data_IF_916534537605
#
_entry.id   IF_916534537605
#
_cell.length_a   1.000
_cell.length_b   1.000
_cell.length_c   1.000
_cell.angle_alpha   90.00
_cell.angle_beta   90.00
_cell.angle_gamma   90.00
#
_symmetry.space_group_name_H-M   'P 1'
#
loop_
_entity.id
_entity.type
_entity.pdbx_description
1 polymer ?
#
# COMPACT_ATOMS: atom_id res chain seq x y z
N UNK A 1 26.50 -32.68 -70.86
CA UNK A 1 27.50 -31.39 -70.56
C UNK A 1 26.29 -30.52 -70.96
N UNK A 2 25.62 -29.93 -69.97
CA UNK A 2 26.13 -28.97 -68.85
C UNK A 2 25.36 -27.75 -69.01
N UNK A 3 24.31 -27.39 -68.86
CA UNK A 3 24.10 -25.78 -68.76
C UNK A 3 22.88 -25.97 -67.35
N UNK A 4 23.27 -24.99 -66.35
CA UNK A 4 23.12 -25.07 -65.17
C UNK A 4 23.44 -23.71 -64.61
N UNK A 5 22.17 -23.31 -65.02
CA UNK A 5 21.94 -21.44 -64.43
C UNK A 5 21.74 -21.72 -62.97
N UNK A 6 22.64 -21.23 -62.51
CA UNK A 6 22.29 -21.27 -60.95
C UNK A 6 22.06 -19.55 -60.51
N UNK A 7 20.66 -19.45 -60.37
CA UNK A 7 20.52 -18.16 -59.84
C UNK A 7 20.73 -17.57 -58.18
N UNK A 8 21.07 -16.37 -58.25
CA UNK A 8 21.70 -16.09 -57.08
C UNK A 8 20.17 -15.55 -56.52
N UNK A 9 19.61 -16.18 -55.16
CA UNK A 9 19.06 -15.73 -54.18
C UNK A 9 19.56 -14.57 -53.23
N UNK A 10 19.21 -13.86 -53.36
CA UNK A 10 19.87 -12.55 -52.09
C UNK A 10 18.56 -12.75 -51.54
N UNK A 11 18.65 -13.53 -50.18
CA UNK A 11 17.78 -13.06 -49.45
C UNK A 11 17.71 -11.75 -48.32
N UNK A 12 17.28 -10.95 -48.52
CA UNK A 12 17.52 -9.91 -47.70
C UNK A 12 17.29 -9.89 -46.33
N UNK A 13 18.45 -9.00 -45.81
CA UNK A 13 18.45 -8.33 -44.57
C UNK A 13 17.33 -8.26 -43.84
N UNK A 14 16.58 -8.70 -42.99
CA UNK A 14 15.38 -8.40 -42.70
C UNK A 14 15.87 -7.19 -41.01
N UNK A 15 15.97 -6.20 -41.50
CA UNK A 15 16.68 -5.25 -40.71
C UNK A 15 15.44 -5.18 -39.62
N UNK A 16 15.11 -5.49 -38.41
CA UNK A 16 15.66 -4.60 -36.78
C UNK A 16 14.89 -3.55 -36.74
N UNK A 17 13.54 -3.84 -36.88
CA UNK A 17 12.41 -3.08 -36.26
C UNK A 17 11.68 -3.67 -35.22
N UNK A 18 11.84 -4.50 -34.49
CA UNK A 18 11.02 -4.75 -33.29
C UNK A 18 11.10 -3.53 -31.95
N UNK A 19 10.46 -2.69 -32.93
CA UNK A 19 10.05 -1.37 -31.87
C UNK A 19 9.21 -2.15 -31.05
N UNK A 20 9.80 -2.19 -29.94
CA UNK A 20 9.52 -2.75 -27.96
C UNK A 20 8.12 -1.79 -28.27
N UNK A 21 6.95 -2.25 -28.44
CA UNK A 21 6.03 -1.78 -27.56
C UNK A 21 5.94 -1.12 -26.08
N UNK A 22 6.08 0.41 -25.92
CA UNK A 22 5.84 0.20 -24.45
C UNK A 22 5.35 -0.60 -23.40
N UNK A 23 5.76 -1.66 -22.92
CA UNK A 23 5.27 -2.24 -21.56
C UNK A 23 4.62 -1.29 -20.98
N UNK A 24 3.09 -0.97 -20.85
CA UNK A 24 2.58 -0.22 -19.56
C UNK A 24 2.63 -0.79 -18.40
N UNK A 25 3.79 -1.28 -17.99
CA UNK A 25 4.05 -1.95 -16.86
C UNK A 25 3.07 -0.93 -15.61
N UNK A 26 2.29 -0.78 -15.48
CA UNK A 26 1.87 -0.12 -14.27
C UNK A 26 2.30 0.40 -13.15
N UNK A 27 1.84 1.41 -12.15
CA UNK A 27 2.91 2.08 -11.66
C UNK A 27 3.81 1.45 -10.73
N UNK A 28 4.95 1.93 -10.59
CA UNK A 28 5.23 0.74 -9.47
C UNK A 28 4.90 0.50 -7.77
N UNK A 29 5.05 -0.14 -7.57
CA UNK A 29 4.79 -0.59 -6.07
C UNK A 29 5.72 -0.87 -5.14
N UNK A 30 5.64 -0.20 -4.07
CA UNK A 30 6.30 -0.79 -2.58
C UNK A 30 5.55 -1.72 -1.85
N UNK A 31 5.98 -2.59 -1.20
CA UNK A 31 5.48 -3.43 -0.26
C UNK A 31 5.87 -3.14 0.95
N UNK A 32 4.56 -3.43 1.79
CA UNK A 32 4.58 -2.74 3.44
C UNK A 32 4.08 -3.94 3.89
N UNK A 33 4.38 -3.90 5.22
CA UNK A 33 3.56 -4.95 6.50
C UNK A 33 2.25 -3.88 6.90
N UNK A 34 1.53 -4.27 7.72
CA UNK A 34 0.28 -3.65 8.17
C UNK A 34 -0.29 -4.57 9.21
N UNK A 35 -0.40 -3.83 10.60
CA UNK A 35 -0.32 -4.66 11.23
C UNK A 35 -1.99 -3.86 12.24
N UNK A 36 -3.17 -4.63 12.33
CA UNK A 36 -4.06 -4.16 13.35
C UNK A 36 -4.05 -4.83 14.78
N UNK A 37 -3.58 -3.50 15.99
CA UNK A 37 -3.87 -3.99 17.30
C UNK A 37 -5.11 -3.27 18.05
N UNK A 38 -5.54 -3.90 19.11
CA UNK A 38 -6.24 -3.07 20.13
C UNK A 38 -5.61 -3.65 21.52
N UNK A 39 -5.14 -2.38 21.89
CA UNK A 39 -4.59 -2.23 23.56
C UNK A 39 -5.30 -2.36 24.50
N UNK A 40 -7.14 -1.92 23.89
CA UNK A 40 -7.99 -1.73 25.15
C UNK A 40 -8.53 -3.61 25.38
N UNK A 41 -8.34 -4.66 24.36
CA UNK A 41 -8.74 -5.51 24.56
C UNK A 41 -7.76 -6.90 24.29
N UNK A 42 -7.81 -8.12 24.69
CA UNK A 42 -6.73 -9.26 24.68
C UNK A 42 -6.90 -9.49 23.00
N UNK A 43 -7.62 -9.00 22.28
CA UNK A 43 -7.63 -9.64 20.99
C UNK A 43 -5.72 -9.71 20.36
N UNK A 44 -5.27 -11.19 19.92
CA UNK A 44 -4.09 -10.99 19.03
C UNK A 44 -4.49 -10.08 17.68
N UNK A 45 -2.96 -9.41 18.00
CA UNK A 45 -2.99 -8.56 16.37
C UNK A 45 -3.00 -9.05 15.47
N UNK A 46 -3.75 -8.48 14.05
CA UNK A 46 -3.81 -8.77 13.41
C UNK A 46 -2.47 -8.24 12.11
N UNK A 47 -2.06 -9.61 10.78
CA UNK A 47 -0.92 -8.86 10.00
C UNK A 47 -1.71 -8.90 9.05
N UNK A 48 -1.42 -8.25 8.03
CA UNK A 48 -1.78 -8.25 6.44
C UNK A 48 -0.04 -7.58 5.76
N UNK A 49 -0.53 -8.22 4.35
CA UNK A 49 0.66 -7.77 3.91
C UNK A 49 0.20 -7.25 2.23
N UNK A 50 0.34 -5.94 2.06
CA UNK A 50 -0.13 -5.06 1.07
C UNK A 50 1.14 -4.35 0.52
N UNK A 51 0.70 -3.51 -0.64
CA UNK A 51 1.33 -2.18 -1.45
C UNK A 51 0.71 -0.98 -1.20
N UNK A 52 1.73 -0.05 -1.59
CA UNK A 52 1.37 1.07 -2.10
C UNK A 52 2.42 1.68 -3.26
N UNK A 53 1.70 2.30 -3.92
CA UNK A 53 2.42 2.93 -5.47
C UNK A 53 3.49 3.76 -4.83
N UNK A 54 4.66 3.55 -5.32
CA UNK A 54 5.65 4.87 -5.27
C UNK A 54 5.57 6.36 -5.30
N UNK A 55 5.71 6.81 -4.44
CA UNK A 55 5.27 8.01 -3.49
C UNK A 55 3.75 8.84 -3.35
N UNK A 56 3.27 7.08 -3.09
CA UNK A 56 1.75 7.27 -2.67
C UNK A 56 1.48 7.40 -1.44
N UNK A 57 -0.01 7.48 -0.99
CA UNK A 57 -0.25 7.67 0.21
C UNK A 57 -0.90 6.55 0.97
N UNK A 58 -0.53 6.33 2.31
CA UNK A 58 -1.26 5.26 3.23
C UNK A 58 -2.61 4.87 2.75
N UNK A 59 -3.40 5.65 2.90
CA UNK A 59 -4.84 5.76 2.64
C UNK A 59 -5.29 4.71 1.31
N UNK A 60 -3.85 5.00 0.09
CA UNK A 60 -4.25 4.12 -1.22
C UNK A 60 -4.13 2.56 -0.34
N UNK A 61 -2.69 2.44 -0.04
CA UNK A 61 -2.50 1.17 0.72
C UNK A 61 -3.73 -0.12 1.58
N UNK A 62 -4.26 1.35 2.24
CA UNK A 62 -5.46 0.47 3.19
C UNK A 62 -6.67 0.57 2.26
N UNK A 63 -7.16 1.38 0.97
CA UNK A 63 -8.10 1.14 -0.18
C UNK A 63 -7.66 -0.25 -0.66
N UNK A 64 -6.50 -0.29 -1.22
CA UNK A 64 -6.22 -1.79 -2.10
C UNK A 64 -6.45 -3.20 -0.75
N UNK A 65 -6.06 -2.95 -0.06
CA UNK A 65 -6.14 -4.33 1.31
C UNK A 65 -7.55 -4.57 1.69
N UNK A 66 -8.31 -3.31 1.63
CA UNK A 66 -10.28 -3.59 1.63
C UNK A 66 -10.90 -4.22 0.69
N UNK A 67 -10.65 -3.71 -0.34
CA UNK A 67 -10.62 -4.31 -2.14
C UNK A 67 -10.05 -5.87 -2.15
N UNK A 68 -9.20 -6.12 -1.41
CA UNK A 68 -8.86 -7.82 -1.79
C UNK A 68 -8.84 -8.74 -0.67
N UNK A 69 -9.13 -7.99 0.32
CA UNK A 69 -9.15 -8.64 1.75
C UNK A 69 -10.81 -8.45 2.33
N UNK A 70 -11.49 -9.50 2.34
CA UNK A 70 -13.00 -9.25 3.01
C UNK A 70 -12.89 -9.39 4.32
N UNK A 71 -11.72 -9.32 5.13
CA UNK A 71 -12.29 -9.60 6.70
C UNK A 71 -11.21 -8.24 7.00
N UNK A 72 -10.15 -7.60 5.88
CA UNK A 72 -10.29 -6.22 5.99
C UNK A 72 -11.05 -4.42 5.89
N UNK A 73 -11.89 -4.01 6.98
CA UNK A 73 -12.66 -3.41 6.87
C UNK A 73 -12.18 -2.08 7.03
N UNK A 74 -12.46 -0.84 7.11
CA UNK A 74 -12.16 0.30 7.40
C UNK A 74 -13.00 1.38 7.03
N UNK A 75 -13.09 2.85 7.99
CA UNK A 75 -13.78 3.89 7.54
C UNK A 75 -12.84 5.35 7.90
N UNK A 76 -13.16 6.17 7.07
CA UNK A 76 -12.46 7.51 7.81
C UNK A 76 -13.82 8.78 7.84
N UNK A 77 -13.40 9.44 8.74
CA UNK A 77 -13.93 10.76 8.84
C UNK A 77 -13.39 11.96 7.92
N UNK A 78 -14.27 12.96 7.39
CA UNK A 78 -13.47 13.94 7.11
C UNK A 78 -14.15 15.20 8.33
N UNK A 79 -12.53 15.76 8.62
CA UNK A 79 -12.25 16.68 9.31
C UNK A 79 -11.96 18.36 8.47
N UNK A 80 -12.54 19.35 9.11
CA UNK A 80 -12.43 20.45 8.16
C UNK A 80 -10.80 21.38 8.00
N UNK A 81 -10.10 20.70 8.93
CA UNK A 81 -8.83 21.48 9.68
C UNK A 81 -8.01 19.84 9.42
N UNK A 82 -8.46 19.19 9.83
CA UNK A 82 -7.16 18.15 10.10
C UNK A 82 -7.29 17.25 8.41
N UNK A 83 -8.67 16.84 7.61
CA UNK A 83 -9.10 16.08 6.60
C UNK A 83 -9.04 14.66 6.98
N UNK A 84 -8.57 13.87 5.98
CA UNK A 84 -9.04 12.22 6.26
C UNK A 84 -8.70 11.52 7.74
N UNK A 85 -9.44 11.52 8.90
CA UNK A 85 -9.09 10.51 9.87
C UNK A 85 -9.58 9.25 9.91
N UNK A 86 -8.65 8.44 10.39
CA UNK A 86 -9.15 7.22 10.05
C UNK A 86 -9.99 6.95 11.61
N UNK A 87 -11.14 6.35 11.44
CA UNK A 87 -12.08 6.50 12.18
C UNK A 87 -12.41 4.97 13.10
N UNK A 88 -12.62 4.31 11.16
CA UNK A 88 -12.93 2.56 12.83
C UNK A 88 -12.03 1.44 11.40
N UNK A 89 -11.56 0.50 12.17
CA UNK A 89 -11.21 -0.84 11.75
C UNK A 89 -11.42 -2.07 11.98
N UNK A 90 -11.91 -2.77 11.46
CA UNK A 90 -12.16 -4.41 11.72
C UNK A 90 -13.24 -4.28 12.33
N UNK A 91 -14.28 -2.87 12.24
CA UNK A 91 -15.60 -3.05 13.41
C UNK A 91 -15.60 -2.03 14.81
N UNK A 92 -14.06 -1.78 14.95
CA UNK A 92 -14.04 -1.19 16.29
C UNK A 92 -13.94 0.31 15.82
N UNK A 93 -14.64 0.86 16.41
CA UNK A 93 -14.89 2.46 15.76
C UNK A 93 -14.00 3.41 17.27
N UNK A 94 -13.15 4.60 16.66
CA UNK A 94 -12.72 5.66 17.21
C UNK A 94 -14.19 6.41 18.10
N UNK A 95 -14.36 6.55 19.32
CA UNK A 95 -15.32 7.50 20.03
C UNK A 95 -14.75 8.84 21.18
N UNK A 96 -14.98 9.70 20.59
CA UNK A 96 -14.78 11.35 21.37
C UNK A 96 -15.47 11.06 23.11
N UNK A 97 -16.78 10.05 23.22
CA UNK A 97 -17.11 10.83 24.54
C UNK A 97 -16.47 9.27 25.36
N UNK A 98 -15.93 8.46 24.60
CA UNK A 98 -15.20 7.52 25.44
C UNK A 98 -13.50 7.85 25.24
N UNK A 99 -13.22 8.50 24.77
CA UNK A 99 -11.77 8.91 25.06
C UNK A 99 -10.81 7.91 24.04
N UNK A 100 -10.75 7.13 23.03
CA UNK A 100 -10.67 6.00 22.04
C UNK A 100 -10.04 6.71 20.87
N UNK A 101 -9.27 5.95 20.33
CA UNK A 101 -8.85 6.66 18.62
C UNK A 101 -7.59 5.54 18.29
N UNK A 102 -7.55 5.97 16.69
CA UNK A 102 -6.64 5.13 16.39
C UNK A 102 -5.21 5.91 16.11
N UNK A 103 -4.28 5.27 16.66
CA UNK A 103 -3.06 5.09 17.00
C UNK A 103 -2.10 4.60 15.33
N UNK A 104 -1.19 5.54 14.76
CA UNK A 104 -0.82 5.24 13.70
C UNK A 104 0.79 5.08 14.00
N UNK A 105 1.73 4.07 14.34
CA UNK A 105 3.17 3.72 14.34
C UNK A 105 3.48 3.58 13.01
N UNK A 106 4.96 3.58 12.62
CA UNK A 106 5.76 3.61 11.57
C UNK A 106 6.83 2.50 12.73
N UNK A 107 7.32 1.54 11.98
CA UNK A 107 8.76 0.95 12.21
C UNK A 107 9.26 1.04 10.90
N UNK A 108 10.51 1.14 10.69
CA UNK A 108 11.41 1.39 9.66
C UNK A 108 12.60 0.69 10.19
N UNK A 109 13.39 0.60 11.43
CA UNK A 109 14.42 0.74 11.74
C UNK A 109 14.92 -0.32 13.36
N UNK A 110 13.95 -1.26 13.64
CA UNK A 110 13.35 -1.98 14.84
C UNK A 110 12.95 -1.13 16.11
N UNK A 111 12.87 0.55 15.50
CA UNK A 111 12.21 1.39 16.75
C UNK A 111 10.79 1.97 15.99
N UNK A 112 9.78 1.98 17.08
CA UNK A 112 8.51 2.08 16.76
C UNK A 112 8.66 3.90 17.08
N UNK A 113 8.19 4.60 16.20
CA UNK A 113 7.75 6.07 16.54
C UNK A 113 5.81 6.06 15.76
N UNK A 114 5.11 7.73 16.56
CA UNK A 114 4.43 7.48 16.12
C UNK A 114 4.10 8.34 15.12
N UNK A 115 3.48 8.30 14.49
CA UNK A 115 3.20 9.30 12.94
C UNK A 115 2.52 10.90 13.32
N UNK A 116 2.69 11.63 12.94
CA UNK A 116 2.53 12.97 13.34
C UNK A 116 1.55 13.84 11.85
N UNK A 117 1.11 12.80 11.43
CA UNK A 117 0.53 13.05 9.80
C UNK A 117 -0.51 11.56 9.75
N UNK A 118 -1.92 12.09 9.12
CA UNK A 118 -2.77 11.20 8.90
C UNK A 118 -2.56 10.44 7.47
N UNK A 119 -3.21 9.54 7.76
CA UNK A 119 -3.34 8.22 6.51
C UNK A 119 -3.46 8.58 5.24
N UNK A 120 -3.88 10.22 4.91
CA UNK A 120 -4.17 10.25 3.84
C UNK A 120 -3.10 12.06 3.21
N UNK A 121 -1.75 11.44 4.27
CA UNK A 121 -0.66 12.19 3.86
C UNK A 121 0.72 11.48 4.12
N UNK A 122 0.79 10.71 4.94
CA UNK A 122 1.74 9.26 4.93
C UNK A 122 2.09 9.37 4.03
N UNK A 123 3.43 8.77 3.74
CA UNK A 123 3.93 8.21 2.33
C UNK A 123 5.12 7.09 2.97
N UNK A 124 4.68 5.77 2.89
CA UNK A 124 5.08 4.42 3.25
C UNK A 124 6.40 4.36 2.23
N UNK A 125 7.19 3.86 3.09
CA UNK A 125 8.58 3.44 2.58
C UNK A 125 8.59 1.78 2.59
N UNK A 126 9.39 1.34 1.22
CA UNK A 126 9.73 -0.18 0.73
C UNK A 126 9.94 -0.94 2.14
N UNK A 127 9.07 -1.75 2.35
CA UNK A 127 9.43 -2.67 3.58
C UNK A 127 8.84 -2.27 5.37
N UNK A 128 8.71 -1.07 4.66
CA UNK A 128 7.79 -0.38 6.27
C UNK A 128 6.92 -1.16 6.96
N UNK A 129 6.85 -1.26 8.22
CA UNK A 129 5.82 -1.86 9.37
C UNK A 129 5.03 -0.65 9.47
N UNK A 130 4.03 -0.46 9.62
CA UNK A 130 2.83 0.45 9.59
C UNK A 130 2.18 -0.31 11.03
N UNK A 131 1.67 0.41 12.22
CA UNK A 131 1.00 -0.42 13.11
C UNK A 131 -0.62 0.51 13.01
N UNK A 132 -1.65 0.12 13.09
CA UNK A 132 -2.52 0.65 13.54
C UNK A 132 -3.14 0.58 14.91
N UNK A 133 -2.83 1.64 15.70
CA UNK A 133 -3.54 0.64 17.38
C UNK A 133 -4.07 1.34 17.55
N UNK A 134 -5.28 0.45 17.86
CA UNK A 134 -6.66 1.55 18.99
C UNK A 134 -6.21 1.03 20.29
N UNK A 135 -6.17 2.81 20.69
CA UNK A 135 -5.83 2.97 22.45
C UNK A 135 -6.84 4.41 22.88
N UNK A 136 -6.90 4.23 23.80
CA UNK A 136 -7.42 5.82 24.81
C UNK A 136 -6.40 6.90 24.99
N UNK A 137 -6.99 7.64 24.88
CA UNK A 137 -5.98 9.26 25.76
C UNK A 137 -6.51 9.37 26.86
N UNK A 138 -7.33 8.96 27.81
CA UNK A 138 -8.04 8.84 29.24
C UNK A 138 -6.57 8.03 30.40
N UNK A 139 -5.88 7.47 29.78
CA UNK A 139 -4.68 7.41 30.52
C UNK A 139 -3.42 7.93 30.15
N UNK A 140 -3.20 8.59 29.51
CA UNK A 140 -1.48 9.17 28.69
C UNK A 140 -0.93 10.23 29.90
#
# INVERSE_FOLDING_TARGET
MALRTTALLSVGFLLFLAQGAPTDAGPVTLPIRLTVENDLSNVTPETHFCSVVEGGVLLGALRRLQETQQDFKFTVKEDPDFGLLLHSVNGVAADEREQTYWEILSESSGEYSRLDVGIGCYKPKANEHITLRFSSWAQQ
#
